data_IF_073738363535
#
_entry.id   IF_073738363535
#
_cell.length_a   1.000
_cell.length_b   1.000
_cell.length_c   1.000
_cell.angle_alpha   90.00
_cell.angle_beta   90.00
_cell.angle_gamma   90.00
#
_symmetry.space_group_name_H-M   'P 1'
#
loop_
_entity.id
_entity.type
_entity.pdbx_description
1 polymer ?
#
# COMPACT_ATOMS: atom_id res chain seq x y z
N UNK A 1 36.64 -4.48 3.28
CA UNK A 1 36.25 -5.56 2.47
C UNK A 1 34.86 -6.16 2.77
N UNK A 2 33.62 -6.71 1.86
CA UNK A 2 32.60 -7.38 1.85
C UNK A 2 31.09 -6.46 2.73
N UNK A 3 30.73 -5.29 2.24
CA UNK A 3 28.88 -5.67 1.32
C UNK A 3 27.77 -5.15 2.41
N UNK A 4 27.49 -4.29 2.32
CA UNK A 4 25.63 -4.48 1.98
C UNK A 4 24.81 -4.16 2.93
N UNK A 5 24.48 -2.86 2.86
CA UNK A 5 23.01 -2.55 3.09
C UNK A 5 22.41 -3.45 3.89
N UNK A 6 21.70 -2.93 4.95
CA UNK A 6 20.66 -3.48 5.36
C UNK A 6 20.03 -2.02 6.38
N UNK A 7 19.86 -1.44 5.23
CA UNK A 7 18.81 -0.23 5.40
C UNK A 7 17.55 -0.99 5.04
N UNK A 8 16.91 -1.00 5.91
CA UNK A 8 15.14 -1.69 5.97
C UNK A 8 15.17 -3.25 6.46
N UNK A 9 14.45 -3.11 7.67
CA UNK A 9 13.17 -3.85 8.00
C UNK A 9 12.28 -3.51 8.70
N UNK A 10 11.89 -2.39 8.00
CA UNK A 10 10.21 -2.11 9.00
C UNK A 10 9.69 -3.13 8.46
N UNK A 11 8.98 -4.24 9.58
CA UNK A 11 8.10 -5.62 9.27
C UNK A 11 6.46 -4.28 9.57
N UNK A 12 6.63 -3.42 8.16
CA UNK A 12 5.69 -3.15 8.45
C UNK A 12 4.18 -4.10 7.71
N UNK A 13 3.68 -5.01 8.48
CA UNK A 13 2.68 -5.80 7.55
C UNK A 13 1.42 -4.45 7.40
N UNK A 14 1.80 -3.90 5.75
CA UNK A 14 0.46 -3.32 5.07
C UNK A 14 -0.41 -4.38 4.63
N UNK A 15 -1.61 -3.41 6.26
CA UNK A 15 -2.76 -4.62 5.66
C UNK A 15 -3.29 -3.52 4.93
N UNK A 16 -3.65 -3.87 3.75
CA UNK A 16 -3.86 -2.92 2.40
C UNK A 16 -5.63 -3.59 2.40
N UNK A 17 -5.76 -2.72 2.77
CA UNK A 17 -7.93 -2.52 2.79
C UNK A 17 -8.69 -2.16 1.41
N UNK A 18 -9.50 -2.54 0.85
CA UNK A 18 -10.28 -2.51 -0.54
C UNK A 18 -11.05 -1.62 0.18
N UNK A 19 -11.45 -0.05 -0.97
CA UNK A 19 -12.54 0.57 -0.58
C UNK A 19 -13.43 0.39 -1.90
N UNK A 20 -14.36 -0.08 -1.01
CA UNK A 20 -15.64 -0.59 -1.58
C UNK A 20 -16.39 0.63 -2.47
N UNK A 21 -16.54 1.50 -1.98
CA UNK A 21 -17.10 3.30 -2.99
C UNK A 21 -16.12 3.69 -3.47
N UNK A 22 -15.79 3.23 -3.84
CA UNK A 22 -14.46 3.88 -5.10
C UNK A 22 -14.43 2.61 -6.06
N UNK A 23 -15.43 3.05 -7.42
CA UNK A 23 -15.20 1.57 -8.47
C UNK A 23 -14.39 2.05 -9.20
N UNK A 24 -13.97 3.07 -9.43
CA UNK A 24 -13.32 3.61 -10.72
C UNK A 24 -12.21 3.89 -10.23
N UNK A 25 -11.09 3.52 -10.97
CA UNK A 25 -9.31 3.60 -11.25
C UNK A 25 -9.00 4.89 -11.15
N UNK A 26 -9.86 5.93 -12.33
CA UNK A 26 -9.09 7.60 -11.91
C UNK A 26 -9.50 7.93 -10.31
N UNK A 27 -10.34 7.63 -10.04
CA UNK A 27 -11.04 8.07 -8.66
C UNK A 27 -10.05 7.54 -7.88
N UNK A 28 -9.56 6.37 -7.77
CA UNK A 28 -8.47 5.39 -6.69
C UNK A 28 -7.35 6.19 -7.11
N UNK A 29 -6.62 6.38 -8.18
CA UNK A 29 -5.80 7.05 -8.04
C UNK A 29 -5.62 8.50 -7.78
N UNK A 30 -6.57 9.32 -7.61
CA UNK A 30 -6.52 10.95 -7.90
C UNK A 30 -6.63 10.57 -5.97
N UNK A 31 -7.50 9.97 -5.59
CA UNK A 31 -6.70 10.08 -4.19
C UNK A 31 -5.63 9.13 -3.61
N UNK A 32 -4.51 8.70 -4.46
CA UNK A 32 -3.36 8.58 -4.35
C UNK A 32 -3.16 7.28 -3.98
N UNK A 33 -4.33 6.48 -4.16
CA UNK A 33 -4.36 5.11 -3.96
C UNK A 33 -3.82 4.38 -4.77
N UNK A 34 -4.16 2.88 -4.47
CA UNK A 34 -3.20 1.75 -5.82
C UNK A 34 -4.73 1.52 -6.41
N UNK A 35 -4.65 1.06 -7.75
CA UNK A 35 -6.07 0.12 -8.01
C UNK A 35 -5.63 -0.95 -8.68
N UNK A 36 -5.98 -2.03 -8.14
CA UNK A 36 -5.23 -3.13 -8.64
C UNK A 36 -6.65 -4.41 -8.28
N UNK A 37 -6.49 -5.58 -8.85
CA UNK A 37 -7.67 -6.43 -9.26
C UNK A 37 -9.36 -5.81 -9.37
N UNK A 38 -9.50 -4.59 -9.99
CA UNK A 38 -10.75 -4.09 -10.25
C UNK A 38 -11.53 -3.12 -8.97
N UNK A 39 -10.66 -3.30 -7.93
CA UNK A 39 -11.04 -2.81 -6.46
C UNK A 39 -9.57 -1.39 -6.29
N UNK A 40 -10.25 -0.77 -5.62
CA UNK A 40 -9.10 0.51 -4.66
C UNK A 40 -8.41 -0.27 -3.50
N UNK A 41 -7.24 0.17 -3.56
CA UNK A 41 -6.39 -0.62 -2.19
C UNK A 41 -6.14 0.37 -1.62
N UNK A 42 -6.50 0.75 -0.08
CA UNK A 42 -5.47 1.39 0.63
C UNK A 42 -4.26 0.61 1.34
N UNK A 43 -3.11 1.24 0.82
CA UNK A 43 -1.91 0.55 1.73
C UNK A 43 -1.34 1.20 3.02
N UNK A 44 -2.01 2.29 3.56
CA UNK A 44 -2.01 3.84 4.93
C UNK A 44 -1.86 2.94 6.03
N UNK A 45 -2.13 1.81 6.21
CA UNK A 45 -2.38 0.75 7.45
C UNK A 45 -1.28 0.14 7.73
N UNK A 46 0.06 0.74 8.27
CA UNK A 46 0.71 0.04 9.04
C UNK A 46 0.84 0.28 10.64
N UNK A 47 0.79 -1.11 10.57
CA UNK A 47 0.71 -1.45 12.16
C UNK A 47 1.85 -1.44 12.82
N UNK A 48 2.49 0.01 13.46
CA UNK A 48 3.16 0.25 14.44
C UNK A 48 3.06 -0.77 15.95
N UNK A 49 3.51 -1.95 15.68
CA UNK A 49 3.81 -2.39 17.54
C UNK A 49 5.71 -2.17 17.61
#
# INVERSE_FOLDING_TARGET
MITLFIVKNKFLAAHPTSIPWINDSYNCQATGRAWEQGDCWDYEHYRNW
#
